data_IF_450230611134
#
_entry.id   IF_450230611134
#
_cell.length_a   1.000
_cell.length_b   1.000
_cell.length_c   1.000
_cell.angle_alpha   90.00
_cell.angle_beta   90.00
_cell.angle_gamma   90.00
#
_symmetry.space_group_name_H-M   'P 1'
#
loop_
_entity.id
_entity.type
_entity.pdbx_description
1 polymer ?
#
# COMPACT_ATOMS: atom_id res chain seq x y z
N UNK A 1 8.73 -5.36 10.33
CA UNK A 1 7.47 -6.40 9.53
C UNK A 1 7.14 -5.81 7.80
N UNK A 2 6.64 -6.71 7.38
CA UNK A 2 6.61 -6.85 5.81
C UNK A 2 5.47 -6.73 5.34
N UNK A 3 4.52 -5.93 5.87
CA UNK A 3 2.96 -5.22 5.63
C UNK A 3 3.24 -4.22 6.32
N UNK A 4 2.23 -3.27 5.29
CA UNK A 4 1.48 -2.13 5.42
C UNK A 4 0.07 -2.18 6.13
N UNK A 5 -0.25 -1.11 6.39
CA UNK A 5 -1.94 -1.29 7.13
C UNK A 5 -1.62 0.17 6.71
N UNK A 6 -2.88 0.40 5.88
CA UNK A 6 -3.06 2.05 5.32
C UNK A 6 -4.85 2.35 6.20
N UNK A 7 -5.44 2.98 6.75
CA UNK A 7 -6.49 3.28 7.13
C UNK A 7 -6.81 4.88 6.35
N UNK A 8 -7.88 4.58 5.53
CA UNK A 8 -8.21 6.05 5.17
C UNK A 8 -8.72 6.67 5.81
N UNK A 9 -8.56 8.18 5.89
CA UNK A 9 -9.59 9.20 6.82
C UNK A 9 -10.92 9.35 6.21
N UNK A 10 -11.56 8.61 5.43
CA UNK A 10 -12.90 8.71 5.10
C UNK A 10 -13.40 7.36 4.22
N UNK A 11 -14.05 6.70 4.74
CA UNK A 11 -14.58 6.09 4.13
C UNK A 11 -14.97 5.31 2.97
N UNK A 12 -15.12 4.38 2.29
CA UNK A 12 -15.46 4.68 0.77
C UNK A 12 -16.27 3.12 0.76
N UNK A 13 -17.74 3.91 0.39
CA UNK A 13 -19.08 2.76 0.32
C UNK A 13 -18.72 2.37 -1.16
N UNK A 14 -18.94 1.42 -1.45
CA UNK A 14 -19.09 0.56 -2.77
C UNK A 14 -20.49 -0.50 -2.99
N UNK A 15 -21.04 -0.03 -4.03
CA UNK A 15 -22.48 -0.27 -4.22
C UNK A 15 -22.11 -1.85 -4.59
N UNK A 16 -23.36 -2.74 -4.19
CA UNK A 16 -23.28 -4.19 -5.76
C UNK A 16 -22.79 -4.21 -6.74
N UNK A 17 -21.47 -5.05 -6.78
CA UNK A 17 -21.40 -5.44 -8.35
C UNK A 17 -20.52 -4.27 -9.03
N UNK A 18 -20.03 -3.37 -7.90
CA UNK A 18 -19.17 -2.33 -8.60
C UNK A 18 -17.86 -1.72 -8.49
N UNK A 19 -17.42 -0.65 -8.94
CA UNK A 19 -16.19 -0.66 -8.63
C UNK A 19 -15.55 0.98 -8.78
N UNK A 20 -14.54 1.41 -8.15
CA UNK A 20 -14.02 2.69 -8.12
C UNK A 20 -12.64 2.70 -7.99
N UNK A 21 -11.92 3.98 -8.35
CA UNK A 21 -10.76 3.79 -8.25
C UNK A 21 -10.62 5.44 -7.06
N UNK A 22 -9.11 4.57 -6.58
CA UNK A 22 -9.00 6.63 -5.80
C UNK A 22 -7.51 6.58 -5.63
N UNK A 23 -7.36 7.74 -5.48
CA UNK A 23 -5.69 8.02 -4.82
C UNK A 23 -5.52 8.35 -3.81
N UNK A 24 -4.30 7.66 -3.09
CA UNK A 24 -4.19 8.27 -1.82
C UNK A 24 -2.70 8.70 -1.52
N UNK A 25 -2.32 9.19 -0.78
CA UNK A 25 -1.20 9.67 -0.08
C UNK A 25 -0.61 8.71 1.09
N UNK A 26 0.66 7.52 0.49
CA UNK A 26 1.43 6.92 0.85
C UNK A 26 2.55 7.92 1.96
N UNK A 27 3.18 7.27 3.41
CA UNK A 27 4.25 7.88 3.79
C UNK A 27 5.37 6.88 3.14
N UNK A 28 6.71 7.40 2.73
CA UNK A 28 8.12 7.04 2.14
C UNK A 28 9.02 7.03 3.19
N UNK A 29 9.43 6.05 3.21
CA UNK A 29 10.85 5.77 3.53
C UNK A 29 12.05 6.16 2.83
N UNK A 30 13.68 7.01 3.33
CA UNK A 30 14.53 6.84 2.78
C UNK A 30 15.69 5.84 3.10
N UNK A 31 15.70 4.64 2.41
CA UNK A 31 16.83 3.95 2.66
C UNK A 31 18.21 4.46 2.57
N UNK A 32 19.45 4.73 3.53
CA UNK A 32 20.73 5.22 3.12
C UNK A 32 21.62 3.63 3.09
N UNK A 33 22.10 3.45 1.88
CA UNK A 33 22.78 2.37 1.72
C UNK A 33 24.50 2.39 1.60
N UNK A 34 25.36 1.52 2.16
CA UNK A 34 26.85 1.50 1.94
C UNK A 34 26.59 0.87 0.73
N UNK A 35 27.63 1.42 -0.55
CA UNK A 35 27.48 0.59 -1.60
C UNK A 35 29.54 0.53 -1.84
N UNK A 36 29.89 -0.94 -2.33
CA UNK A 36 30.54 -1.24 -2.47
C UNK A 36 31.28 -2.04 -3.51
N UNK A 37 31.08 -1.73 -5.56
CA UNK A 37 31.25 -2.18 -6.27
C UNK A 37 29.52 -3.17 -6.26
N UNK A 38 29.54 -4.38 -6.49
CA UNK A 38 27.88 -5.17 -5.86
C UNK A 38 27.01 -5.41 -5.11
N UNK A 39 28.27 -4.82 -4.04
CA UNK A 39 28.09 -4.95 -2.48
C UNK A 39 27.37 -4.04 -1.64
N UNK A 40 26.00 -5.01 -1.15
CA UNK A 40 25.19 -3.26 -0.58
C UNK A 40 24.96 -3.50 0.90
N UNK A 41 25.22 -2.89 1.91
CA UNK A 41 24.80 -2.83 3.06
C UNK A 41 23.84 -1.69 4.11
N UNK A 42 22.69 -2.16 4.09
CA UNK A 42 21.56 -1.25 4.40
C UNK A 42 22.51 -0.31 5.66
N UNK A 43 22.82 1.24 6.06
CA UNK A 43 22.86 1.57 7.06
C UNK A 43 21.86 2.41 7.87
N UNK A 44 20.48 2.98 7.32
CA UNK A 44 19.52 3.52 7.85
C UNK A 44 18.49 3.55 7.24
N UNK A 45 16.94 3.47 7.57
CA UNK A 45 15.97 3.91 7.07
C UNK A 45 15.94 5.93 7.80
N UNK A 46 14.98 6.89 7.04
CA UNK A 46 14.93 7.83 7.46
C UNK A 46 13.36 8.11 7.19
N UNK A 47 12.52 8.48 8.22
CA UNK A 47 11.15 9.08 7.70
C UNK A 47 11.24 10.78 7.61
N UNK A 48 10.70 11.34 6.63
CA UNK A 48 10.45 12.40 6.75
C UNK A 48 9.30 13.22 7.38
N UNK A 49 7.83 12.48 7.59
CA UNK A 49 7.39 12.24 8.44
C UNK A 49 7.50 11.83 9.86
N UNK A 50 7.27 12.72 11.04
CA UNK A 50 7.65 12.32 12.35
C UNK A 50 6.55 11.52 12.95
N UNK A 51 5.33 12.20 12.27
CA UNK A 51 3.82 11.63 12.89
C UNK A 51 3.66 9.99 12.46
N UNK A 52 4.32 9.38 11.22
CA UNK A 52 4.42 8.08 10.57
C UNK A 52 4.90 7.02 11.05
N UNK A 53 6.14 7.03 11.94
CA UNK A 53 6.42 6.14 12.47
C UNK A 53 6.03 5.19 13.75
N UNK A 54 4.71 4.66 12.91
CA UNK A 54 3.30 3.70 13.84
C UNK A 54 3.67 2.72 13.17
N UNK A 55 3.17 1.43 14.09
CA UNK A 55 2.84 0.35 13.93
C UNK A 55 1.92 -0.36 14.27
N UNK A 56 0.99 -0.90 13.53
CA UNK A 56 -0.49 -1.22 14.13
C UNK A 56 -0.61 -2.81 14.19
N UNK A 57 -1.46 -3.31 14.82
CA UNK A 57 -1.54 -5.10 14.84
C UNK A 57 -2.93 -5.04 13.98
N UNK A 58 -2.86 -5.94 12.77
CA UNK A 58 -4.29 -5.95 12.06
C UNK A 58 -4.53 -8.05 12.75
N UNK A 59 -5.44 -7.74 13.06
CA UNK A 59 -6.09 -9.31 13.58
C UNK A 59 -6.01 -8.86 14.80
N UNK A 60 -6.24 -10.12 15.80
CA UNK A 60 -6.00 -10.28 17.39
C UNK A 60 -4.89 -10.53 17.66
N UNK A 61 -4.75 -10.21 19.51
CA UNK A 61 -3.84 -9.99 19.71
C UNK A 61 -2.84 -11.20 19.92
N UNK A 62 -3.43 -12.49 19.61
CA UNK A 62 -2.69 -13.71 19.94
C UNK A 62 -1.97 -14.04 18.14
N UNK A 63 -2.80 -13.87 17.08
CA UNK A 63 -2.53 -14.01 15.94
C UNK A 63 -2.61 -13.07 14.87
N UNK A 64 -2.40 -12.08 15.54
CA UNK A 64 -2.64 -11.03 14.16
C UNK A 64 -1.19 -10.46 13.61
N UNK A 65 -1.22 -9.79 12.82
CA UNK A 65 -0.18 -9.54 11.49
C UNK A 65 0.30 -7.81 12.05
N UNK A 66 1.36 -7.89 12.40
CA UNK A 66 2.23 -6.26 12.84
C UNK A 66 2.98 -5.73 11.80
N UNK A 67 2.05 -4.89 11.29
CA UNK A 67 1.89 -4.02 10.18
C UNK A 67 2.72 -2.65 10.06
N UNK A 68 3.28 -2.09 9.32
CA UNK A 68 3.47 -0.89 8.79
C UNK A 68 2.31 0.09 8.73
N UNK A 69 1.70 1.08 9.96
CA UNK A 69 0.90 1.86 10.01
C UNK A 69 0.34 3.27 9.42
N UNK A 70 -0.06 3.47 8.90
CA UNK A 70 -0.99 4.69 8.11
C UNK A 70 -1.92 5.31 8.37
N UNK A 71 -2.24 6.58 8.83
CA UNK A 71 -3.58 7.47 8.58
C UNK A 71 -3.08 7.71 6.75
N UNK A 72 -4.12 7.69 6.56
CA UNK A 72 -3.44 7.97 4.98
C UNK A 72 -5.45 9.15 4.15
N UNK A 73 -4.85 10.42 3.57
CA UNK A 73 -5.74 10.99 2.95
C UNK A 73 -6.38 10.47 1.73
N UNK A 74 -6.94 11.32 0.74
CA UNK A 74 -7.11 11.03 -0.40
C UNK A 74 -6.51 12.06 -1.49
N UNK A 75 -6.11 11.32 -2.06
CA UNK A 75 -4.99 12.38 -2.85
C UNK A 75 -6.23 12.75 -4.05
N UNK A 76 -5.69 13.91 -5.10
CA UNK A 76 -6.61 14.77 -6.01
C UNK A 76 -6.04 13.84 -7.06
N UNK A 77 -4.73 13.83 -7.65
CA UNK A 77 -4.23 12.48 -8.59
C UNK A 77 -3.27 12.16 -8.67
N UNK A 78 -2.28 10.84 -9.33
CA UNK A 78 -1.22 10.31 -9.16
C UNK A 78 0.11 11.09 -8.90
N UNK A 79 0.15 12.57 -9.45
CA UNK A 79 1.06 13.79 -9.36
C UNK A 79 1.03 14.24 -7.69
N UNK A 80 0.17 14.49 -6.75
CA UNK A 80 -0.62 15.18 -6.18
C UNK A 80 0.25 14.90 -4.56
N UNK A 81 1.64 15.17 -4.66
CA UNK A 81 2.72 14.24 -3.70
C UNK A 81 3.49 15.22 -3.03
N UNK A 82 3.79 15.44 -1.40
CA UNK A 82 4.39 16.16 -0.57
C UNK A 82 6.13 15.46 -1.08
N UNK A 83 7.03 16.20 -2.02
CA UNK A 83 8.34 15.73 -1.55
C UNK A 83 8.75 15.26 -0.55
N UNK A 84 9.46 14.36 -0.77
CA UNK A 84 10.33 13.33 0.12
C UNK A 84 9.73 12.84 1.65
N UNK A 85 8.48 13.26 1.95
CA UNK A 85 7.32 12.79 2.67
C UNK A 85 6.17 12.05 2.29
N UNK A 86 5.86 11.92 1.38
CA UNK A 86 4.64 10.95 0.42
C UNK A 86 5.04 10.30 -0.84
N UNK A 87 4.65 9.88 -1.19
CA UNK A 87 4.16 9.24 -2.67
C UNK A 87 2.87 9.09 -3.06
N UNK A 88 2.13 8.98 -3.96
CA UNK A 88 0.74 8.68 -4.27
C UNK A 88 0.66 7.08 -4.93
N UNK A 89 -0.43 6.43 -4.69
CA UNK A 89 -0.90 5.40 -4.68
C UNK A 89 -1.96 5.01 -5.44
N UNK A 90 -2.55 4.75 -6.44
CA UNK A 90 -3.79 4.60 -6.74
C UNK A 90 -4.55 3.07 -6.65
N UNK A 91 -5.32 3.03 -5.73
CA UNK A 91 -6.12 1.88 -5.35
C UNK A 91 -7.02 1.45 -6.41
N UNK A 92 -7.63 0.15 -6.79
CA UNK A 92 -8.69 -0.13 -7.38
C UNK A 92 -9.09 -0.91 -6.48
N UNK A 93 -10.61 -0.54 -6.14
CA UNK A 93 -11.95 -1.15 -5.39
C UNK A 93 -12.92 -1.91 -6.28
N UNK A 94 -12.68 -3.25 -5.82
CA UNK A 94 -13.98 -3.89 -6.76
C UNK A 94 -14.39 -4.54 -5.73
N UNK A 95 -15.84 -4.20 -5.97
CA UNK A 95 -17.20 -5.21 -4.59
C UNK A 95 -17.65 -6.08 -5.94
N UNK A 96 -17.72 -7.49 -5.66
CA UNK A 96 -18.15 -8.05 -6.20
C UNK A 96 -18.86 -9.55 -5.72
N UNK A 97 -19.75 -8.72 -4.41
CA UNK A 97 -20.74 -9.19 -3.74
C UNK A 97 -22.52 -8.52 -3.88
N UNK A 98 -23.24 -9.41 -3.52
CA UNK A 98 -24.55 -8.90 -4.06
C UNK A 98 -25.37 -7.32 -3.36
N UNK A 99 -23.99 -7.44 -2.15
CA UNK A 99 -24.61 -6.01 -1.48
C UNK A 99 -23.52 -4.90 -0.95
N UNK A 100 -23.92 -3.84 -1.05
CA UNK A 100 -22.66 -3.07 -0.50
C UNK A 100 -22.03 -3.30 0.35
N UNK A 101 -20.82 -2.51 0.11
CA UNK A 101 -19.93 -2.67 1.23
C UNK A 101 -18.81 -1.42 1.35
N UNK A 102 -18.54 -0.81 2.75
CA UNK A 102 -17.66 -0.04 2.97
C UNK A 102 -15.99 -0.56 3.20
N UNK A 103 -15.29 0.03 2.75
CA UNK A 103 -13.87 -0.22 2.81
C UNK A 103 -13.44 1.23 3.66
N UNK A 104 -12.41 0.90 4.86
CA UNK A 104 -11.93 1.85 4.92
C UNK A 104 -10.44 1.75 5.50
N UNK A 105 -9.55 0.54 5.60
CA UNK A 105 -8.40 0.35 5.40
C UNK A 105 -8.15 -0.99 4.36
N UNK A 106 -6.78 -1.57 3.60
CA UNK A 106 -6.25 -1.64 3.09
C UNK A 106 -4.99 -2.24 3.72
N UNK A 107 -4.61 -3.65 4.39
CA UNK A 107 -3.17 -3.75 4.15
C UNK A 107 -2.50 -4.86 3.20
N UNK A 108 -1.67 -4.72 2.60
CA UNK A 108 -0.61 -5.57 1.30
C UNK A 108 0.77 -5.60 1.90
N UNK A 109 1.12 -6.95 1.75
CA UNK A 109 3.03 -7.26 1.56
C UNK A 109 3.76 -5.70 0.86
N UNK A 110 4.66 -5.07 1.70
CA UNK A 110 5.49 -4.11 1.02
C UNK A 110 6.37 -4.77 -0.32
N UNK A 111 6.80 -5.71 0.37
CA UNK A 111 7.64 -6.55 -0.98
C UNK A 111 7.36 -6.14 -2.42
N UNK A 112 6.04 -6.24 -2.42
CA UNK A 112 5.49 -6.41 -4.30
C UNK A 112 4.78 -5.12 -4.58
N UNK A 113 5.22 -4.33 -4.00
CA UNK A 113 4.96 -2.62 -4.12
C UNK A 113 6.44 -2.08 -4.96
N UNK A 114 6.46 -1.66 -6.14
CA UNK A 114 7.32 -0.77 -6.37
C UNK A 114 7.57 0.71 -6.20
N UNK A 115 8.33 1.90 -6.20
CA UNK A 115 8.15 3.19 -5.84
C UNK A 115 9.21 3.79 -7.19
N UNK A 116 8.54 4.39 -7.90
CA UNK A 116 8.64 5.52 -9.01
C UNK A 116 8.86 6.86 -8.36
N UNK A 117 9.93 7.76 -8.95
CA UNK A 117 10.49 9.34 -8.88
C UNK A 117 10.75 9.77 -10.27
N UNK A 118 10.47 11.12 -10.54
CA UNK A 118 10.62 12.22 -11.14
C UNK A 118 10.33 13.42 -10.44
N UNK A 119 11.67 13.99 -10.21
CA UNK A 119 12.16 15.20 -9.52
C UNK A 119 12.15 14.87 -7.94
N UNK A 120 11.36 15.59 -7.47
CA UNK A 120 11.17 15.33 -6.06
C UNK A 120 9.31 14.97 -5.68
N UNK A 121 8.88 14.11 -7.01
CA UNK A 121 7.40 13.67 -6.91
C UNK A 121 7.65 12.10 -6.97
N UNK A 122 6.92 11.15 -6.33
CA UNK A 122 7.08 9.87 -6.11
C UNK A 122 5.75 9.36 -6.48
N UNK A 123 5.61 7.86 -6.93
CA UNK A 123 4.40 6.99 -7.17
C UNK A 123 4.79 5.92 -6.63
N UNK A 124 3.63 5.48 -6.51
CA UNK A 124 3.91 3.88 -5.74
C UNK A 124 3.19 3.07 -7.09
N UNK A 125 3.57 1.68 -7.38
CA UNK A 125 2.79 0.62 -7.70
C UNK A 125 1.24 0.56 -7.19
N UNK A 126 0.29 0.69 -7.68
CA UNK A 126 -0.84 0.69 -7.54
C UNK A 126 -1.54 -0.74 -6.74
N UNK A 127 -2.55 -0.65 -5.97
CA UNK A 127 -3.03 -2.15 -5.41
C UNK A 127 -5.02 -2.29 -6.32
N UNK A 128 -5.45 -3.78 -6.52
CA UNK A 128 -5.83 -4.46 -6.63
C UNK A 128 -7.25 -4.48 -5.33
N UNK A 129 -8.10 -4.32 -4.93
CA UNK A 129 -8.69 -4.92 -3.91
C UNK A 129 -9.88 -5.50 -4.53
N UNK A 130 -10.37 -6.77 -4.23
CA UNK A 130 -11.26 -7.49 -4.74
C UNK A 130 -12.51 -7.65 -3.64
N UNK A 131 -13.58 -7.31 -3.68
CA UNK A 131 -14.24 -8.24 -2.39
C UNK A 131 -15.30 -8.82 -3.11
N UNK A 132 -15.10 -10.17 -2.40
CA UNK A 132 -15.84 -11.93 -3.06
C UNK A 132 -16.11 -12.77 -1.94
N UNK A 133 -16.93 -13.06 -2.24
CA UNK A 133 -17.85 -14.97 -1.60
C UNK A 133 -16.75 -15.85 -1.83
N UNK A 134 -15.54 -16.13 -0.51
CA UNK A 134 -15.33 -17.70 -0.59
C UNK A 134 -16.23 -18.23 0.40
N UNK A 135 -16.47 -19.33 0.26
CA UNK A 135 -17.45 -20.20 0.85
C UNK A 135 -18.67 -18.79 1.41
N UNK A 136 -19.06 -19.31 2.62
CA UNK A 136 -20.36 -18.60 3.35
C UNK A 136 -19.13 -17.02 3.48
N UNK A 137 -18.08 -16.90 3.83
CA UNK A 137 -17.20 -15.24 4.23
C UNK A 137 -17.02 -14.83 3.20
N UNK A 138 -17.13 -13.42 3.69
CA UNK A 138 -16.80 -12.34 2.68
C UNK A 138 -15.35 -12.14 2.97
N UNK A 139 -14.86 -11.79 1.77
CA UNK A 139 -13.08 -11.48 1.74
C UNK A 139 -12.79 -10.38 1.21
N UNK A 140 -11.47 -9.91 1.20
CA UNK A 140 -11.11 -8.96 0.21
C UNK A 140 -9.59 -9.38 0.05
N UNK A 141 -9.58 -10.03 -1.53
CA UNK A 141 -8.35 -10.11 -2.55
C UNK A 141 -6.89 -8.84 -2.66
N UNK A 142 -6.24 -8.84 -2.06
CA UNK A 142 -5.39 -7.56 -2.39
C UNK A 142 -3.97 -7.99 -3.07
N UNK A 143 -3.85 -7.67 -4.66
CA UNK A 143 -3.26 -7.67 -5.09
C UNK A 143 -2.02 -6.34 -5.42
N UNK A 144 -1.00 -6.51 -6.12
CA UNK A 144 -0.56 -5.71 -6.22
C UNK A 144 -0.36 -5.23 -8.00
N UNK A 145 -0.72 -4.23 -8.50
CA UNK A 145 -0.94 -3.83 -9.91
C UNK A 145 0.22 -2.74 -9.76
N UNK A 146 1.26 -2.63 -11.28
CA UNK A 146 2.38 -2.30 -11.60
C UNK A 146 1.71 -0.80 -12.27
N UNK A 147 2.82 0.25 -12.18
CA UNK A 147 1.85 1.61 -12.07
C UNK A 147 2.62 1.56 -13.87
N UNK A 148 2.22 1.97 -14.79
CA UNK A 148 2.67 2.06 -16.12
C UNK A 148 3.11 4.05 -16.16
N UNK A 149 4.49 3.90 -16.79
CA UNK A 149 5.17 5.42 -16.18
C UNK A 149 6.27 5.00 -16.97
N UNK A 150 6.79 6.29 -17.17
CA UNK A 150 8.44 6.19 -17.80
C UNK A 150 9.55 7.02 -16.69
N UNK A 151 8.79 7.51 -15.78
CA UNK A 151 9.30 7.81 -14.14
C UNK A 151 10.50 6.55 -13.72
N UNK A 152 11.50 7.45 -13.33
CA UNK A 152 12.74 6.14 -12.89
C UNK A 152 12.08 5.27 -11.24
N UNK A 153 12.38 4.35 -11.72
CA UNK A 153 11.85 2.83 -10.53
C UNK A 153 12.92 3.49 -9.57
N UNK A 154 12.62 3.18 -8.41
CA UNK A 154 13.74 3.40 -7.20
C UNK A 154 14.11 2.17 -7.03
N UNK A 155 15.52 1.51 -6.85
CA UNK A 155 15.91 0.24 -6.19
C UNK A 155 15.41 -0.27 -5.36
N UNK A 156 15.24 -1.16 -5.53
CA UNK A 156 15.03 -2.45 -4.80
C UNK A 156 15.67 -3.18 -4.35
N UNK A 157 16.61 -3.59 -3.07
CA UNK A 157 17.65 -4.07 -2.54
C UNK A 157 17.44 -5.41 -1.87
N UNK A 158 16.46 -6.18 -1.88
CA UNK A 158 15.60 -7.39 -1.13
C UNK A 158 15.24 -8.10 -2.68
N UNK A 159 15.94 -9.21 -2.84
CA UNK A 159 14.74 -10.20 -3.60
C UNK A 159 13.40 -10.49 -3.23
N UNK A 160 12.46 -9.52 -4.02
CA UNK A 160 11.47 -9.94 -3.89
C UNK A 160 10.67 -11.05 -4.43
N UNK A 161 10.81 -12.37 -3.55
CA UNK A 161 10.35 -13.47 -4.20
C UNK A 161 9.47 -13.19 -4.64
N UNK A 162 8.22 -14.22 -5.49
CA UNK A 162 6.67 -13.86 -5.94
C UNK A 162 5.74 -13.24 -5.56
N UNK A 163 5.18 -12.69 -6.26
CA UNK A 163 3.83 -11.78 -5.56
C UNK A 163 3.10 -12.72 -4.75
N UNK A 164 3.05 -12.04 -3.47
CA UNK A 164 1.54 -12.71 -3.25
C UNK A 164 0.14 -11.76 -2.86
N UNK A 165 -0.60 -12.33 -3.00
CA UNK A 165 -2.15 -12.12 -2.45
C UNK A 165 -2.17 -12.15 -1.18
N UNK A 166 -2.99 -11.22 -0.80
CA UNK A 166 -3.14 -10.81 0.71
C UNK A 166 -5.02 -11.04 0.77
N UNK A 167 -5.53 -11.81 1.93
CA UNK A 167 -7.17 -11.89 1.69
C UNK A 167 -7.14 -11.42 3.69
N UNK A 168 -8.12 -9.99 3.32
CA UNK A 168 -8.56 -8.89 4.67
C UNK A 168 -10.13 -9.81 4.81
N UNK A 169 -10.36 -9.82 5.94
CA UNK A 169 -11.20 -9.80 6.85
C UNK A 169 -12.26 -9.09 6.40
N UNK A 170 -13.73 -8.59 5.84
CA UNK A 170 -14.43 -7.21 5.35
C UNK A 170 -14.67 -6.59 7.50
N UNK A 171 -14.26 -7.63 8.18
CA UNK A 171 -14.62 -6.57 9.79
C UNK A 171 -14.18 -5.16 10.27
#
# INVERSE_FOLDING_TARGET
TNYVFLKFDKEIYLSSNSAASIFVHCPIEIGIFLINGSDRESLDWITCDSLNSRFGLYGSPDTGTLCKYAEVTLATDMTDSIPYVEGVMKIILENNLDSGQTVSKVIFPITDNSLYYENSKVILDGLRVTLRKRAVVSIADVKSESVDTDWTKSPTWEDTTASTSMEMGLE
#
